data_IF_787561674386
#
_entry.id   IF_787561674386
#
_cell.length_a   1.000
_cell.length_b   1.000
_cell.length_c   1.000
_cell.angle_alpha   90.00
_cell.angle_beta   90.00
_cell.angle_gamma   90.00
#
_symmetry.space_group_name_H-M   'P 1'
#
loop_
_entity.id
_entity.type
_entity.pdbx_description
1 polymer ?
#
# COMPACT_ATOMS: atom_id res chain seq x y z
N UNK A 1 24.21 9.04 -8.71
CA UNK A 1 23.40 9.70 -7.59
C UNK A 1 24.59 9.67 -6.39
N UNK A 2 25.04 10.53 -5.67
CA UNK A 2 25.59 10.13 -4.15
C UNK A 2 24.81 9.99 -2.96
N UNK A 3 24.37 8.94 -2.90
CA UNK A 3 23.29 8.74 -1.50
C UNK A 3 23.93 9.40 -0.45
N UNK A 4 24.91 8.25 -0.31
CA UNK A 4 25.28 8.51 0.84
C UNK A 4 25.83 10.26 1.55
N UNK A 5 26.29 10.72 0.56
CA UNK A 5 26.76 12.15 0.16
C UNK A 5 25.35 13.17 1.23
N UNK A 6 24.32 13.08 0.16
CA UNK A 6 22.91 13.54 0.35
C UNK A 6 22.08 13.16 1.87
N UNK A 7 22.35 12.09 2.74
CA UNK A 7 22.18 11.88 3.65
C UNK A 7 22.66 12.33 4.44
N UNK A 8 24.25 11.94 4.42
CA UNK A 8 24.67 12.99 5.64
C UNK A 8 24.52 14.80 5.99
N UNK A 9 24.78 15.07 4.66
CA UNK A 9 23.70 16.52 3.91
C UNK A 9 22.75 17.09 5.13
N UNK A 10 21.80 15.99 4.84
CA UNK A 10 20.51 15.97 5.67
C UNK A 10 20.65 15.92 7.13
N UNK A 11 21.05 15.03 7.57
CA UNK A 11 21.57 15.13 9.00
C UNK A 11 22.75 15.85 9.58
N UNK A 12 23.62 16.22 8.63
CA UNK A 12 24.35 17.32 9.80
C UNK A 12 24.15 18.55 9.50
N UNK A 13 23.74 19.25 8.76
CA UNK A 13 22.96 20.52 7.99
C UNK A 13 21.73 20.94 8.48
N UNK A 14 20.89 19.80 8.38
CA UNK A 14 19.28 19.98 9.51
C UNK A 14 18.55 21.40 8.97
N UNK A 15 18.67 21.45 7.44
CA UNK A 15 18.06 22.42 6.50
C UNK A 15 16.79 21.94 6.02
N UNK A 16 16.17 23.06 5.82
CA UNK A 16 15.02 22.58 4.29
C UNK A 16 15.60 22.24 3.11
N UNK A 17 16.94 22.73 2.68
CA UNK A 17 17.40 22.68 1.65
C UNK A 17 17.75 21.71 1.03
N UNK A 18 18.45 21.16 2.24
CA UNK A 18 19.39 19.61 2.47
C UNK A 18 18.53 18.47 2.04
N UNK A 19 16.99 19.01 2.67
CA UNK A 19 15.60 17.46 2.68
C UNK A 19 15.34 18.17 1.12
N UNK A 20 15.12 19.36 0.70
CA UNK A 20 14.70 19.80 -0.36
C UNK A 20 15.30 19.22 -1.71
N UNK A 21 16.25 19.07 -1.63
CA UNK A 21 17.54 18.56 -2.53
C UNK A 21 17.53 17.15 -2.68
N UNK A 22 17.17 16.49 -1.44
CA UNK A 22 16.97 15.01 -1.46
C UNK A 22 16.09 14.47 -1.85
N UNK A 23 14.68 15.05 -1.51
CA UNK A 23 13.36 14.68 -2.23
C UNK A 23 13.12 14.95 -3.53
N UNK A 24 13.80 16.19 -4.18
CA UNK A 24 13.25 16.36 -5.78
C UNK A 24 14.29 15.30 -6.74
N UNK A 25 15.20 14.65 -5.74
CA UNK A 25 15.73 12.77 -6.72
C UNK A 25 15.62 12.06 -6.18
N UNK A 26 14.56 11.64 -4.89
CA UNK A 26 14.79 10.80 -4.55
C UNK A 26 12.75 10.43 -3.93
N UNK A 27 12.05 11.77 -4.40
CA UNK A 27 10.63 11.37 -4.10
C UNK A 27 10.63 11.14 -5.60
N UNK A 28 9.33 9.96 -5.39
CA UNK A 28 8.45 9.70 -6.62
C UNK A 28 7.34 9.99 -6.24
N UNK A 29 6.81 10.90 -7.38
CA UNK A 29 5.31 11.28 -7.15
C UNK A 29 4.44 10.46 -8.29
N UNK A 30 3.47 9.86 -8.16
CA UNK A 30 2.93 8.88 -9.19
C UNK A 30 1.32 10.05 -9.31
N UNK A 31 0.40 10.37 -10.29
CA UNK A 31 -0.64 10.77 -10.14
C UNK A 31 -1.01 10.43 -11.37
N UNK A 32 -2.00 9.24 -11.21
CA UNK A 32 -3.34 8.64 -12.19
C UNK A 32 -4.63 8.70 -11.51
N UNK A 33 -5.84 8.17 -12.44
CA UNK A 33 -6.83 7.93 -11.95
C UNK A 33 -7.13 6.43 -12.46
N UNK A 34 -8.45 5.84 -11.06
CA UNK A 34 -8.50 4.45 -11.25
C UNK A 34 -9.37 3.85 -12.02
N UNK A 35 -8.91 2.86 -12.28
CA UNK A 35 -9.30 2.29 -13.33
C UNK A 35 -10.76 1.11 -12.92
N UNK A 36 -11.59 1.09 -13.96
CA UNK A 36 -12.88 0.15 -13.84
C UNK A 36 -13.35 -0.35 -14.72
N UNK A 37 -14.10 -1.36 -14.92
CA UNK A 37 -14.48 -2.33 -16.16
C UNK A 37 -14.37 -1.61 -17.35
N UNK A 38 -15.51 -0.17 -17.66
CA UNK A 38 -15.14 0.57 -18.84
C UNK A 38 -14.15 1.18 -19.44
N UNK A 39 -12.86 1.56 -18.72
CA UNK A 39 -11.68 1.95 -18.95
C UNK A 39 -10.52 1.06 -18.77
N UNK A 40 -10.63 -0.47 -18.68
CA UNK A 40 -9.12 -0.82 -18.48
C UNK A 40 -8.47 -0.98 -19.92
N UNK A 41 -7.09 -0.54 -19.60
CA UNK A 41 -6.31 -0.47 -20.04
C UNK A 41 -4.71 -1.43 -19.79
N UNK A 42 -4.93 -2.16 -20.39
CA UNK A 42 -3.75 -3.06 -20.44
C UNK A 42 -2.15 -2.47 -20.26
N UNK A 43 -1.94 -1.63 -21.15
CA UNK A 43 -0.95 -1.33 -21.41
C UNK A 43 -0.27 -0.47 -20.39
N UNK A 44 -1.50 0.70 -19.84
CA UNK A 44 -1.19 1.36 -17.98
C UNK A 44 -1.05 0.22 -16.95
N UNK A 45 -1.50 -0.99 -16.90
CA UNK A 45 -1.43 -2.02 -15.96
C UNK A 45 0.08 -2.57 -16.22
N UNK A 46 0.51 -2.86 -17.09
CA UNK A 46 1.76 -3.20 -17.48
C UNK A 46 3.09 -2.53 -16.88
N UNK A 47 2.57 -0.86 -16.92
CA UNK A 47 3.71 -0.18 -16.24
C UNK A 47 2.99 0.63 -14.98
N UNK A 48 2.28 -0.30 -14.20
CA UNK A 48 1.82 -0.02 -12.75
C UNK A 48 3.18 0.51 -12.05
N UNK A 49 3.02 1.01 -10.92
CA UNK A 49 3.93 1.59 -9.88
C UNK A 49 3.82 0.62 -8.53
N UNK A 50 2.18 0.49 -8.54
CA UNK A 50 1.63 -0.15 -7.15
C UNK A 50 1.38 -1.68 -7.71
N UNK A 51 1.76 -2.05 -6.70
CA UNK A 51 1.69 -4.34 -6.80
C UNK A 51 1.28 -4.32 -5.67
N UNK A 52 0.48 -5.73 -5.76
CA UNK A 52 0.04 -6.47 -4.72
C UNK A 52 0.92 -7.57 -4.72
N UNK A 53 1.69 -8.23 -3.37
CA UNK A 53 2.31 -9.75 -3.29
C UNK A 53 1.18 -10.19 -2.49
N UNK A 54 1.06 -11.25 -3.55
CA UNK A 54 0.01 -12.34 -3.11
C UNK A 54 0.66 -13.70 -2.32
N UNK A 55 0.14 -14.23 -1.02
CA UNK A 55 0.48 -15.35 -0.03
C UNK A 55 1.33 -16.49 -1.44
N UNK A 56 0.77 -16.51 -2.59
CA UNK A 56 0.90 -17.86 -3.95
C UNK A 56 2.15 -17.13 -4.52
N UNK A 57 3.21 -16.35 -4.06
CA UNK A 57 3.94 -15.49 -4.76
C UNK A 57 3.78 -15.01 -6.25
N UNK A 58 2.49 -14.71 -7.00
CA UNK A 58 2.43 -13.74 -7.78
C UNK A 58 2.03 -12.46 -7.61
N UNK A 59 2.87 -11.44 -8.09
CA UNK A 59 2.58 -9.84 -8.06
C UNK A 59 1.75 -9.48 -9.00
N UNK A 60 0.65 -8.77 -8.26
CA UNK A 60 -0.51 -8.90 -9.02
C UNK A 60 -0.75 -6.95 -9.25
N UNK A 61 -0.42 -5.99 -10.64
CA UNK A 61 -0.95 -4.65 -10.29
C UNK A 61 -2.52 -4.62 -9.67
N UNK A 62 -2.51 -2.80 -8.89
CA UNK A 62 -3.38 -2.56 -8.48
C UNK A 62 -4.65 -2.62 -8.99
N UNK A 63 -4.94 -2.08 -10.51
CA UNK A 63 -5.61 -2.09 -11.25
C UNK A 63 -6.35 -3.62 -11.43
N UNK A 64 -5.38 -4.58 -11.65
CA UNK A 64 -5.53 -6.12 -12.25
C UNK A 64 -6.09 -6.56 -10.84
N UNK A 65 -5.88 -6.38 -9.61
CA UNK A 65 -6.57 -6.73 -8.09
C UNK A 65 -7.63 -6.20 -7.90
N UNK A 66 -8.06 -5.20 -8.16
CA UNK A 66 -9.40 -4.48 -7.90
C UNK A 66 -10.50 -4.73 -8.71
N UNK A 67 -10.45 -4.75 -10.22
CA UNK A 67 -10.84 -4.76 -10.97
C UNK A 67 -11.27 -6.04 -12.05
N UNK A 68 -10.24 -7.34 -11.33
CA UNK A 68 -11.07 -8.65 -11.77
C UNK A 68 -10.59 -9.25 -9.98
N UNK A 69 -11.38 -9.19 -8.91
CA UNK A 69 -11.02 -9.47 -7.63
C UNK A 69 -11.55 -11.21 -7.80
N UNK A 70 -12.30 -11.53 -8.46
CA UNK A 70 -12.78 -13.04 -8.70
C UNK A 70 -11.07 -13.81 -8.93
N UNK A 71 -10.65 -13.67 -9.76
CA UNK A 71 -9.52 -14.22 -10.26
C UNK A 71 -7.90 -13.85 -9.13
N UNK A 72 -8.22 -12.85 -8.53
CA UNK A 72 -7.05 -12.65 -7.65
C UNK A 72 -7.12 -12.54 -6.31
N UNK A 73 -8.12 -11.44 -5.70
CA UNK A 73 -8.02 -11.03 -4.28
C UNK A 73 -8.77 -12.02 -3.93
N UNK A 74 -10.18 -12.15 -4.52
CA UNK A 74 -11.16 -13.32 -4.14
C UNK A 74 -10.90 -14.80 -3.60
N UNK A 75 -10.30 -14.86 -4.65
CA UNK A 75 -9.50 -16.64 -5.02
C UNK A 75 -8.86 -16.68 -3.83
N UNK A 76 -7.54 -15.83 -3.51
CA UNK A 76 -7.11 -16.22 -2.74
C UNK A 76 -7.25 -15.67 -1.45
N UNK A 77 -7.59 -14.95 -1.15
CA UNK A 77 -8.18 -14.36 0.32
C UNK A 77 -9.20 -15.87 0.75
N UNK A 78 -10.07 -16.37 -0.21
CA UNK A 78 -10.39 -17.59 0.33
C UNK A 78 -9.64 -18.84 0.47
N UNK A 79 -8.64 -18.68 -0.22
CA UNK A 79 -7.20 -20.02 -0.19
C UNK A 79 -7.01 -19.74 1.18
N UNK A 80 -6.21 -18.82 1.62
CA UNK A 80 -5.18 -18.41 2.65
C UNK A 80 -6.08 -17.58 3.72
N UNK A 81 -7.30 -17.37 3.88
CA UNK A 81 -8.23 -17.23 5.06
C UNK A 81 -7.93 -17.85 6.07
N UNK A 82 -8.30 -16.87 7.24
CA UNK A 82 -7.80 -17.80 8.61
C UNK A 82 -9.30 -17.29 8.92
N UNK A 83 -10.27 -18.17 10.05
CA UNK A 83 -11.63 -17.96 10.39
C UNK A 83 -11.29 -17.17 11.75
N UNK A 84 -11.86 -15.87 12.23
CA UNK A 84 -11.73 -15.09 13.69
C UNK A 84 -11.29 -16.31 14.95
N UNK A 85 -11.73 -17.30 14.73
CA UNK A 85 -11.69 -17.78 16.48
C UNK A 85 -10.55 -18.90 16.42
N UNK A 86 -9.89 -19.28 14.71
CA UNK A 86 -8.47 -19.84 14.77
C UNK A 86 -7.26 -18.34 14.54
N UNK A 87 -7.62 -17.57 14.46
CA UNK A 87 -6.90 -16.44 14.72
C UNK A 87 -6.73 -15.51 15.90
N UNK A 88 -7.70 -15.58 16.58
CA UNK A 88 -7.62 -15.22 17.98
C UNK A 88 -6.94 -16.29 19.03
N UNK A 89 -7.26 -17.72 18.82
CA UNK A 89 -6.70 -18.91 19.44
C UNK A 89 -4.96 -18.39 19.08
N UNK A 90 -4.52 -18.26 17.60
CA UNK A 90 -3.46 -18.30 17.88
C UNK A 90 -2.75 -17.19 17.72
N UNK A 91 -3.34 -15.93 17.96
CA UNK A 91 -2.51 -14.44 18.61
C UNK A 91 -2.61 -14.06 19.89
N UNK A 92 -4.01 -14.82 20.73
CA UNK A 92 -4.07 -14.42 21.68
C UNK A 92 -4.84 -13.05 22.68
N UNK A 93 -5.07 -12.63 20.87
CA UNK A 93 -6.06 -11.77 21.11
C UNK A 93 -7.20 -11.37 19.91
N UNK A 94 -8.20 -10.33 20.97
CA UNK A 94 -9.34 -10.66 20.19
C UNK A 94 -9.05 -9.40 18.68
N UNK A 95 -10.01 -9.85 18.26
CA UNK A 95 -10.04 -9.25 16.30
C UNK A 95 -10.94 -7.79 16.69
N UNK A 96 -11.94 -7.72 18.11
CA UNK A 96 -12.05 -6.62 18.19
C UNK A 96 -11.49 -5.58 18.67
N UNK A 97 -10.27 -5.59 19.40
CA UNK A 97 -9.58 -4.61 20.23
C UNK A 97 -8.80 -3.84 18.97
N UNK A 98 -8.74 -4.42 18.02
CA UNK A 98 -7.85 -3.90 16.54
C UNK A 98 -8.99 -3.00 16.04
N UNK A 99 -10.30 -2.99 16.49
CA UNK A 99 -11.00 -1.93 15.12
C UNK A 99 -10.85 -0.54 16.19
N UNK A 100 -10.15 0.33 15.15
CA UNK A 100 -10.65 1.74 15.59
C UNK A 100 -11.77 2.33 15.42
N UNK A 101 -12.04 3.19 16.58
CA UNK A 101 -13.69 3.64 16.65
C UNK A 101 -12.94 5.31 16.89
N UNK A 102 -13.64 6.00 15.56
CA UNK A 102 -13.40 7.44 16.31
C UNK A 102 -14.45 8.10 16.70
N UNK A 103 -14.32 8.53 18.45
CA UNK A 103 -14.97 9.02 18.89
C UNK A 103 -15.11 11.00 18.51
N UNK A 104 -16.25 10.99 18.15
CA UNK A 104 -16.61 12.44 17.95
C UNK A 104 -17.11 13.22 18.85
N UNK A 105 -16.53 14.69 19.26
CA UNK A 105 -16.78 15.24 20.11
C UNK A 105 -18.18 16.11 19.76
N UNK A 106 -19.11 15.43 21.01
CA UNK A 106 -20.56 16.30 21.11
C UNK A 106 -20.75 17.29 20.60
N UNK A 107 -21.68 17.32 19.79
CA UNK A 107 -22.21 18.77 19.27
C UNK A 107 -22.50 19.62 20.48
N UNK A 108 -21.91 20.70 20.98
CA UNK A 108 -22.65 21.90 21.33
C UNK A 108 -23.77 22.40 21.11
#
# INVERSE_FOLDING_TARGET
MNVTRMLLNVLIKHDYKSVGDWHRRSMFIGMMHFQDLYNYDIERVRRCAIHYLMPDGRVVPFCAFNIFPTWYRDLVQKMYSVSKEAWERRTGRRLADDIYRRVLPKKR
#
